data_IF_637606441809
#
_entry.id   IF_637606441809
#
_cell.length_a   1.000
_cell.length_b   1.000
_cell.length_c   1.000
_cell.angle_alpha   90.00
_cell.angle_beta   90.00
_cell.angle_gamma   90.00
#
_symmetry.space_group_name_H-M   'P 1'
#
loop_
_entity.id
_entity.type
_entity.pdbx_description
1 polymer ?
#
# COMPACT_ATOMS: atom_id res chain seq x y z
N UNK A 1 -9.21 -16.26 17.47
CA UNK A 1 -7.83 -17.18 16.87
C UNK A 1 -8.53 -17.16 15.55
N UNK A 2 -8.64 -16.16 14.56
CA UNK A 2 -9.29 -16.12 12.99
C UNK A 2 -8.99 -15.12 12.52
N UNK A 3 -8.00 -13.95 12.38
CA UNK A 3 -7.71 -13.07 11.18
C UNK A 3 -6.44 -13.29 10.48
N UNK A 4 -5.63 -14.12 10.49
CA UNK A 4 -4.75 -14.28 9.59
C UNK A 4 -5.42 -15.02 8.37
N UNK A 5 -6.15 -15.29 7.94
CA UNK A 5 -6.68 -16.01 6.99
C UNK A 5 -6.92 -15.32 6.00
N UNK A 6 -7.77 -13.75 6.23
CA UNK A 6 -7.64 -12.80 5.52
C UNK A 6 -6.46 -12.08 4.34
N UNK A 7 -5.57 -12.48 4.81
CA UNK A 7 -4.42 -12.17 4.62
C UNK A 7 -3.48 -12.24 3.46
N UNK A 8 -3.88 -14.04 3.20
CA UNK A 8 -3.07 -14.81 2.30
C UNK A 8 -2.40 -14.93 1.38
N UNK A 9 -2.92 -13.08 0.31
CA UNK A 9 -2.59 -12.87 -0.90
C UNK A 9 -1.86 -11.37 -0.55
N UNK A 10 -1.45 -11.34 0.72
CA UNK A 10 -0.87 -9.55 0.71
C UNK A 10 0.29 -10.32 1.40
N UNK A 11 1.22 -9.08 0.87
CA UNK A 11 2.94 -9.13 1.93
C UNK A 11 2.90 -9.04 3.02
N UNK A 12 3.30 -10.04 3.92
CA UNK A 12 3.76 -9.60 5.43
C UNK A 12 4.30 -8.25 5.71
N UNK A 13 5.27 -7.84 5.14
CA UNK A 13 5.81 -6.44 5.22
C UNK A 13 4.63 -5.61 5.19
N UNK A 14 3.85 -5.65 4.61
CA UNK A 14 3.02 -4.73 4.44
C UNK A 14 1.74 -4.87 5.47
N UNK A 15 1.31 -6.18 5.89
CA UNK A 15 0.34 -6.43 6.80
C UNK A 15 0.97 -5.99 7.75
N UNK A 16 2.34 -6.00 8.73
CA UNK A 16 3.07 -5.59 9.75
C UNK A 16 3.02 -4.47 9.92
N UNK A 17 3.60 -3.77 8.98
CA UNK A 17 3.68 -2.29 8.93
C UNK A 17 2.43 -1.59 9.02
N UNK A 18 1.03 -1.80 8.43
CA UNK A 18 0.10 -1.15 8.94
C UNK A 18 -0.87 -1.70 10.16
N UNK A 19 -0.24 -3.06 10.63
CA UNK A 19 -0.91 -2.93 11.86
C UNK A 19 0.30 -2.20 12.98
N UNK A 20 1.24 -1.82 12.68
CA UNK A 20 2.20 -0.55 13.45
C UNK A 20 1.36 0.34 13.72
N UNK A 21 1.05 1.11 12.29
CA UNK A 21 0.44 2.04 12.36
C UNK A 21 -0.78 2.29 12.78
N UNK A 22 -1.52 1.52 12.45
CA UNK A 22 -2.95 1.30 13.17
C UNK A 22 -3.07 1.72 14.60
N UNK A 23 -2.04 0.58 15.33
CA UNK A 23 -1.96 0.70 16.69
C UNK A 23 -1.32 1.84 17.32
N UNK A 24 -0.52 2.43 16.35
CA UNK A 24 0.12 3.53 17.23
C UNK A 24 0.50 5.16 16.96
N UNK A 25 -0.09 5.23 15.37
CA UNK A 25 0.60 6.24 14.76
C UNK A 25 -0.73 6.76 14.14
N UNK A 26 -1.83 6.67 14.09
CA UNK A 26 -3.08 6.91 13.06
C UNK A 26 -2.93 8.62 13.64
N UNK A 27 -2.86 8.88 14.71
CA UNK A 27 -3.09 10.14 14.69
C UNK A 27 -2.06 11.30 14.49
N UNK A 28 -0.38 10.85 14.22
CA UNK A 28 0.36 11.56 13.51
C UNK A 28 0.12 12.33 12.73
N UNK A 29 0.39 13.38 12.66
CA UNK A 29 0.17 14.69 11.42
C UNK A 29 1.25 14.33 10.35
N UNK A 30 0.42 14.56 9.21
CA UNK A 30 1.41 14.66 8.15
C UNK A 30 1.49 12.79 7.72
N UNK A 31 1.20 11.88 8.18
CA UNK A 31 1.35 10.81 7.83
C UNK A 31 0.94 10.27 6.42
N UNK A 32 1.91 9.59 5.68
CA UNK A 32 2.38 9.37 4.25
C UNK A 32 2.67 10.48 3.80
N UNK A 33 2.35 11.46 4.11
CA UNK A 33 3.08 13.39 3.13
C UNK A 33 4.59 13.14 3.47
N UNK A 34 4.58 13.35 5.16
CA UNK A 34 6.11 13.49 5.50
C UNK A 34 7.16 12.40 5.18
N UNK A 35 8.11 12.91 4.53
CA UNK A 35 9.14 11.36 4.56
C UNK A 35 10.13 11.52 5.99
N UNK A 36 10.25 9.99 6.09
CA UNK A 36 11.18 9.80 7.11
C UNK A 36 12.48 9.88 6.79
N UNK A 37 13.49 9.34 7.72
CA UNK A 37 14.92 9.51 7.42
C UNK A 37 15.01 8.19 6.53
N UNK A 38 15.76 8.40 5.37
CA UNK A 38 15.98 7.91 4.29
C UNK A 38 17.00 6.66 4.77
N UNK A 39 17.93 6.78 5.66
CA UNK A 39 18.81 5.59 5.78
C UNK A 39 18.17 4.69 6.81
N UNK A 40 17.49 5.06 7.81
CA UNK A 40 16.56 4.32 8.60
C UNK A 40 16.00 3.12 8.11
N UNK A 41 15.41 4.10 6.51
CA UNK A 41 14.59 3.26 5.67
C UNK A 41 15.00 2.16 5.19
N UNK A 42 16.36 2.44 4.71
CA UNK A 42 16.80 1.39 4.06
C UNK A 42 17.31 0.35 5.03
N UNK A 43 18.08 0.40 6.13
CA UNK A 43 18.60 -0.25 7.51
C UNK A 43 17.13 -1.11 7.52
N UNK A 44 16.21 -0.63 7.80
CA UNK A 44 14.85 -1.28 8.01
C UNK A 44 14.65 -1.99 7.19
N UNK A 45 14.64 -2.09 5.71
CA UNK A 45 14.81 -2.69 4.43
C UNK A 45 15.42 -4.17 3.98
N UNK A 46 16.76 -3.79 4.78
CA UNK A 46 17.79 -4.80 5.00
C UNK A 46 17.35 -6.17 6.07
N UNK A 47 16.46 -5.75 6.98
CA UNK A 47 16.62 -6.26 8.28
C UNK A 47 15.07 -7.28 7.99
N UNK A 48 14.20 -6.39 7.31
CA UNK A 48 12.61 -6.98 6.61
C UNK A 48 13.37 -8.03 5.70
N UNK A 49 14.03 -7.69 4.49
CA UNK A 49 14.46 -8.40 3.52
C UNK A 49 15.21 -10.27 4.69
N UNK A 50 16.04 -9.73 5.31
CA UNK A 50 16.14 -11.22 6.44
C UNK A 50 15.29 -11.45 7.18
N UNK A 51 13.89 -11.47 7.00
CA UNK A 51 12.91 -11.77 7.41
C UNK A 51 13.09 -11.54 9.00
N UNK A 52 13.33 -10.30 9.30
CA UNK A 52 13.33 -9.70 10.77
C UNK A 52 12.44 -8.46 10.60
N UNK A 53 11.30 -9.05 11.61
CA UNK A 53 10.00 -7.79 11.07
C UNK A 53 9.57 -7.37 12.34
N UNK A 54 10.66 -7.92 13.90
CA UNK A 54 10.89 -6.51 14.82
C UNK A 54 11.19 -5.50 14.47
N UNK A 55 11.85 -4.89 13.58
CA UNK A 55 12.13 -3.63 13.36
C UNK A 55 11.10 -2.90 13.32
N UNK A 56 10.04 -3.20 12.70
CA UNK A 56 8.61 -2.63 12.81
C UNK A 56 8.37 -2.50 13.97
N UNK A 57 7.95 -3.33 14.76
CA UNK A 57 7.91 -3.02 16.22
C UNK A 57 7.87 -2.07 16.85
N UNK A 58 9.56 -2.17 16.67
CA UNK A 58 10.66 -1.16 17.80
C UNK A 58 10.43 0.14 17.39
N UNK A 59 10.28 0.35 15.94
CA UNK A 59 10.25 1.93 15.68
C UNK A 59 9.40 2.53 16.13
N UNK A 60 10.09 3.94 16.68
CA UNK A 60 9.32 4.82 17.25
C UNK A 60 9.32 5.82 16.40
N UNK A 61 8.93 6.09 14.93
CA UNK A 61 9.21 7.42 13.84
C UNK A 61 8.10 6.59 12.54
N UNK A 62 6.96 7.19 13.24
CA UNK A 62 5.57 7.13 11.58
C UNK A 62 5.95 6.78 10.42
N UNK A 63 7.19 7.84 9.61
CA UNK A 63 7.62 8.37 8.47
C UNK A 63 8.75 7.27 8.05
N UNK A 64 9.10 6.70 8.98
CA UNK A 64 9.94 5.60 8.62
C UNK A 64 9.17 4.79 8.36
N UNK A 65 8.24 3.96 9.00
CA UNK A 65 7.19 2.94 8.96
C UNK A 65 6.45 3.28 7.51
N UNK A 66 5.76 4.39 7.30
CA UNK A 66 5.46 4.66 5.82
C UNK A 66 6.25 4.69 4.55
N UNK A 67 7.84 5.16 5.08
CA UNK A 67 8.57 5.31 4.05
C UNK A 67 8.84 3.67 3.52
N UNK A 68 8.93 2.94 4.36
CA UNK A 68 8.80 0.93 4.01
C UNK A 68 7.61 0.70 3.27
N UNK A 69 6.30 1.18 3.31
CA UNK A 69 5.39 0.90 2.85
C UNK A 69 5.36 1.43 1.02
N UNK A 70 5.69 2.86 1.52
CA UNK A 70 5.94 3.66 -0.31
C UNK A 70 7.43 2.80 -1.14
N UNK A 71 7.93 2.80 -0.04
CA UNK A 71 9.03 1.64 -1.02
C UNK A 71 8.89 0.02 -1.72
N UNK A 72 8.10 -0.64 -0.75
CA UNK A 72 7.84 -1.46 -1.51
C UNK A 72 6.93 -1.23 -2.60
N UNK A 73 6.22 -0.79 -2.97
CA UNK A 73 5.25 -0.30 -4.02
C UNK A 73 5.95 0.13 -5.10
N UNK A 74 7.49 1.27 -4.97
CA UNK A 74 8.05 1.27 -5.75
C UNK A 74 9.36 0.71 -6.29
N UNK A 75 9.60 -0.12 -5.65
CA UNK A 75 10.64 -1.44 -5.82
C UNK A 75 10.13 -2.57 -6.34
N UNK A 76 8.29 -2.40 -7.05
CA UNK A 76 7.62 -3.40 -7.84
C UNK A 76 8.41 -3.31 -9.02
N UNK A 77 8.85 -4.55 -9.89
CA UNK A 77 8.96 -4.89 -11.11
C UNK A 77 8.52 -3.99 -12.07
N UNK A 78 6.86 -4.35 -12.20
CA UNK A 78 6.14 -3.90 -12.38
C UNK A 78 5.07 -2.84 -11.38
N UNK A 79 4.42 -1.51 -11.87
CA UNK A 79 3.84 -0.84 -10.59
C UNK A 79 2.36 -1.52 -10.59
N UNK A 80 1.86 -1.65 -9.44
CA UNK A 80 0.71 -2.75 -8.71
C UNK A 80 -0.34 -2.16 -9.97
N UNK A 81 -0.26 -0.73 -10.38
CA UNK A 81 -1.51 -0.47 -11.58
C UNK A 81 -0.54 0.31 -12.67
N UNK A 82 -0.47 -0.67 -13.23
CA UNK A 82 0.39 -0.53 -14.82
C UNK A 82 -0.85 0.22 -15.83
N UNK A 83 0.56 1.26 -16.48
CA UNK A 83 0.10 2.20 -17.54
C UNK A 83 -0.85 1.70 -18.35
N UNK A 84 -0.73 0.54 -18.47
CA UNK A 84 -1.18 -0.28 -19.86
C UNK A 84 -2.92 -0.70 -19.31
N UNK A 85 -3.10 -0.62 -17.77
CA UNK A 85 -4.26 -1.01 -17.03
C UNK A 85 -5.27 0.52 -17.13
N UNK A 86 -4.47 1.28 -16.67
CA UNK A 86 -4.50 2.85 -16.82
C UNK A 86 -5.28 3.17 -18.27
N UNK A 87 -4.82 3.09 -19.50
CA UNK A 87 -4.87 3.42 -20.49
C UNK A 87 -6.30 2.72 -21.04
N UNK A 88 -6.55 1.29 -20.93
CA UNK A 88 -6.93 0.66 -20.97
C UNK A 88 -8.37 1.14 -20.47
N UNK A 89 -8.58 1.42 -19.07
CA UNK A 89 -10.12 1.74 -18.64
C UNK A 89 -10.44 3.01 -18.05
N UNK A 90 -9.24 4.13 -18.05
CA UNK A 90 -8.85 5.59 -17.62
C UNK A 90 -8.55 6.06 -18.89
N UNK A 91 -9.64 6.59 -19.70
CA UNK A 91 -8.98 7.65 -20.88
C UNK A 91 -8.82 8.53 -20.31
N UNK A 92 -7.41 9.14 -20.42
CA UNK A 92 -7.01 10.56 -19.38
C UNK A 92 -7.70 11.79 -20.01
N UNK A 93 -8.04 12.16 -20.61
CA UNK A 93 -8.61 13.21 -21.50
C UNK A 93 -9.71 13.57 -20.89
N UNK A 94 -10.92 13.00 -20.44
CA UNK A 94 -12.20 13.39 -20.11
C UNK A 94 -13.02 12.15 -18.71
N UNK A 95 -12.31 11.32 -18.55
CA UNK A 95 -12.24 10.73 -17.06
C UNK A 95 -13.08 10.98 -15.98
N UNK A 96 -12.35 12.54 -15.89
CA UNK A 96 -12.61 13.21 -14.72
C UNK A 96 -14.14 14.40 -15.16
N UNK A 97 -14.25 14.38 -16.10
CA UNK A 97 -15.80 14.95 -16.44
C UNK A 97 -16.86 13.88 -16.63
N UNK A 98 -16.91 12.66 -16.75
CA UNK A 98 -17.98 11.84 -16.80
C UNK A 98 -18.95 11.31 -15.31
N UNK A 99 -19.44 10.86 -15.56
CA UNK A 99 -20.53 10.81 -14.35
C UNK A 99 -19.88 9.74 -13.05
N UNK A 100 -20.38 10.08 -11.88
CA UNK A 100 -19.31 9.53 -10.94
C UNK A 100 -19.23 8.16 -10.58
N UNK A 101 -20.99 7.45 -11.06
CA UNK A 101 -21.15 6.49 -11.39
C UNK A 101 -20.10 5.59 -12.90
N UNK A 102 -19.77 6.08 -13.78
CA UNK A 102 -19.22 5.47 -14.80
C UNK A 102 -18.00 5.72 -14.48
N UNK A 103 -17.58 6.62 -13.99
CA UNK A 103 -15.90 6.75 -12.58
C UNK A 103 -15.67 5.33 -12.06
N UNK A 104 -16.63 5.05 -11.06
CA UNK A 104 -16.50 3.79 -10.06
C UNK A 104 -16.64 2.52 -10.90
N UNK A 105 -18.14 2.46 -12.17
CA UNK A 105 -17.80 1.09 -12.78
C UNK A 105 -15.90 0.98 -13.54
N UNK A 106 -15.56 1.97 -13.90
CA UNK A 106 -14.06 1.77 -14.62
C UNK A 106 -12.99 1.40 -13.83
N UNK A 107 -13.26 1.69 -12.50
CA UNK A 107 -11.68 1.86 -11.29
C UNK A 107 -12.23 0.41 -11.34
N UNK A 108 -13.82 -0.43 -11.20
CA UNK A 108 -13.60 -1.44 -10.71
C UNK A 108 -13.79 -2.62 -11.40
N UNK A 109 -14.12 -2.42 -12.97
CA UNK A 109 -13.23 -2.77 -13.74
C UNK A 109 -11.66 -3.08 -13.96
N UNK A 110 -11.04 -1.97 -13.95
CA UNK A 110 -9.34 -2.04 -13.47
C UNK A 110 -9.35 -2.79 -12.28
N UNK A 111 -9.27 -2.64 -11.43
CA UNK A 111 -9.61 -3.53 -10.72
C UNK A 111 -9.52 -4.65 -10.50
N UNK A 112 -10.56 -5.25 -11.18
CA UNK A 112 -11.26 -6.35 -11.41
C UNK A 112 -10.25 -7.19 -12.57
N UNK A 113 -9.46 -6.59 -13.31
CA UNK A 113 -8.48 -7.25 -14.36
C UNK A 113 -7.03 -7.61 -13.62
N UNK A 114 -6.48 -6.98 -12.46
CA UNK A 114 -5.39 -7.05 -11.27
C UNK A 114 -6.02 -8.19 -11.04
N UNK A 115 -4.15 -8.79 -11.51
CA UNK A 115 -3.71 -10.32 -10.86
C UNK A 115 -4.51 -10.44 -9.26
N UNK A 116 -4.73 -11.67 -8.41
CA UNK A 116 -5.07 -11.45 -7.26
C UNK A 116 -4.62 -11.00 -6.02
N UNK A 117 -2.95 -11.42 -5.98
CA UNK A 117 -2.05 -10.78 -5.05
C UNK A 117 -2.31 -9.11 -5.35
N UNK A 118 -2.19 -8.32 -6.32
CA UNK A 118 -2.08 -7.41 -6.40
C UNK A 118 -3.76 -6.73 -5.94
N UNK A 119 -4.48 -7.49 -6.49
CA UNK A 119 -6.07 -7.18 -6.00
C UNK A 119 -6.04 -6.91 -4.67
N UNK A 120 -5.78 -7.87 -4.10
CA UNK A 120 -5.89 -7.96 -2.79
C UNK A 120 -4.93 -7.44 -1.67
N UNK A 121 -4.01 -7.26 -2.29
CA UNK A 121 -3.20 -6.17 -1.70
C UNK A 121 -3.73 -4.52 -1.73
N UNK A 122 -3.85 -3.99 -2.75
CA UNK A 122 -4.41 -2.78 -2.99
C UNK A 122 -5.74 -2.65 -2.29
N UNK A 123 -6.80 -3.79 -2.45
CA UNK A 123 -7.99 -3.35 -1.27
C UNK A 123 -7.23 -3.39 0.09
N UNK A 124 -6.55 -4.13 0.60
CA UNK A 124 -6.20 -3.77 2.19
C UNK A 124 -5.40 -2.69 2.05
N UNK A 125 -4.36 -1.77 1.51
CA UNK A 125 -4.16 -0.96 1.73
C UNK A 125 -4.95 0.43 1.34
N UNK A 126 -6.02 -0.08 0.36
CA UNK A 126 -7.61 0.67 0.64
C UNK A 126 -8.17 0.92 1.74
N UNK A 127 -8.36 0.29 2.15
CA UNK A 127 -9.05 -0.07 3.90
C UNK A 127 -8.64 0.45 4.41
N UNK A 128 -6.61 0.78 4.82
CA UNK A 128 -6.12 1.57 5.17
C UNK A 128 -6.13 2.30 5.38
N UNK A 129 -5.86 3.12 4.23
CA UNK A 129 -5.81 4.54 3.64
C UNK A 129 -7.62 5.24 4.27
N UNK A 130 -8.23 4.60 4.10
CA UNK A 130 -9.62 5.21 4.43
C UNK A 130 -9.95 5.15 6.05
N UNK A 131 -9.08 4.90 6.70
CA UNK A 131 -9.17 5.21 8.29
C UNK A 131 -8.89 6.33 8.38
#
# INVERSE_FOLDING_TARGET
MEKDADFKNVPRVLVEAVKVLEAKFMNVIGLYRVSGNYAVVQDMRFHINSNNFEVLRTQKDAHTITGIIKLLFRELEEPMISLKHLDTHIDDSNFLALSQEYQIMQVQKLVGTLQPVHRDTLQFLMKHLNK
#
